data_IF_981915395257
#
_entry.id   IF_981915395257
#
_cell.length_a   1.000
_cell.length_b   1.000
_cell.length_c   1.000
_cell.angle_alpha   90.00
_cell.angle_beta   90.00
_cell.angle_gamma   90.00
#
_symmetry.space_group_name_H-M   'P 1'
#
loop_
_entity.id
_entity.type
_entity.pdbx_description
1 polymer ?
#
# COMPACT_ATOMS: atom_id res chain seq x y z
N UNK A 1 -13.93 29.31 52.59
CA UNK A 1 -14.60 29.86 51.40
C UNK A 1 -14.32 30.41 50.78
N UNK A 2 -13.00 30.96 50.72
CA UNK A 2 -12.31 32.62 49.74
C UNK A 2 -11.26 32.59 48.90
N UNK A 3 -11.14 30.99 48.73
CA UNK A 3 -9.61 31.02 47.87
C UNK A 3 -10.12 30.37 45.99
N UNK A 4 -11.72 30.19 46.02
CA UNK A 4 -11.95 29.71 44.69
C UNK A 4 -12.69 30.86 43.88
N UNK A 5 -12.66 32.22 44.07
CA UNK A 5 -13.03 33.29 43.20
C UNK A 5 -12.23 34.07 42.51
N UNK A 6 -10.80 33.95 43.46
CA UNK A 6 -9.57 34.53 42.25
C UNK A 6 -9.38 34.19 41.01
N UNK A 7 -9.71 32.70 41.00
CA UNK A 7 -9.15 31.48 39.73
C UNK A 7 -10.13 32.03 38.59
N UNK A 8 -10.96 32.68 38.57
CA UNK A 8 -11.87 33.02 37.73
C UNK A 8 -11.72 34.32 37.17
N UNK A 9 -11.29 35.53 37.70
CA UNK A 9 -10.83 36.68 37.29
C UNK A 9 -9.79 36.50 36.40
N UNK A 10 -8.39 35.73 36.84
CA UNK A 10 -7.45 35.53 35.97
C UNK A 10 -7.41 34.71 34.97
N UNK A 11 -8.56 33.83 34.34
CA UNK A 11 -8.81 33.17 33.38
C UNK A 11 -9.00 34.17 32.56
N UNK A 12 -10.17 35.30 32.58
CA UNK A 12 -10.68 36.06 32.08
C UNK A 12 -10.27 36.55 31.31
N UNK A 13 -9.22 37.41 32.28
CA UNK A 13 -8.27 38.28 31.55
C UNK A 13 -7.01 37.66 30.33
N UNK A 14 -6.76 36.91 30.29
CA UNK A 14 -6.04 36.03 29.17
C UNK A 14 -7.03 35.59 28.09
N UNK A 15 -8.14 35.57 27.94
CA UNK A 15 -8.96 35.53 26.45
C UNK A 15 -8.91 36.16 25.83
N UNK A 16 -8.76 37.95 26.31
CA UNK A 16 -9.40 39.08 25.36
C UNK A 16 -7.83 39.30 24.76
N UNK A 17 -6.39 39.38 25.65
CA UNK A 17 -5.21 39.90 24.77
C UNK A 17 -4.93 38.78 23.37
N UNK A 18 -5.93 37.57 23.17
CA UNK A 18 -5.37 36.81 22.27
C UNK A 18 -6.26 36.65 21.05
N UNK A 19 -6.73 37.66 20.58
CA UNK A 19 -7.57 38.27 19.84
C UNK A 19 -6.80 39.15 18.81
N UNK A 20 -5.75 39.62 18.56
CA UNK A 20 -4.96 40.04 17.47
C UNK A 20 -5.01 38.93 16.80
N UNK A 21 -5.59 38.50 15.00
CA UNK A 21 -5.10 37.15 14.16
C UNK A 21 -3.68 38.22 14.07
N UNK A 22 -2.94 36.74 14.05
CA UNK A 22 -1.41 36.80 14.12
C UNK A 22 -0.82 37.24 12.57
N UNK A 23 -0.02 38.08 12.33
CA UNK A 23 0.51 38.47 10.92
C UNK A 23 0.43 37.37 10.40
N UNK A 24 -0.27 36.64 8.39
CA UNK A 24 -0.03 35.54 8.16
C UNK A 24 1.58 35.19 7.88
N UNK A 25 2.05 34.17 8.02
CA UNK A 25 3.57 34.23 7.81
C UNK A 25 3.79 33.65 6.95
N UNK A 26 4.06 34.25 5.55
CA UNK A 26 3.96 34.21 4.17
C UNK A 26 5.28 33.40 3.80
N UNK A 27 6.32 33.58 4.58
CA UNK A 27 7.18 32.80 4.93
C UNK A 27 7.36 31.10 5.19
N UNK A 28 6.53 30.81 6.12
CA UNK A 28 6.48 29.57 6.88
C UNK A 28 5.26 29.33 5.82
N UNK A 29 4.48 29.33 4.98
CA UNK A 29 3.32 29.69 3.95
C UNK A 29 4.03 28.94 2.94
N UNK A 30 5.21 29.34 2.35
CA UNK A 30 5.56 28.87 0.83
C UNK A 30 6.45 27.59 1.32
N UNK A 31 7.31 27.61 2.46
CA UNK A 31 7.83 26.15 2.79
C UNK A 31 6.56 25.07 3.05
N UNK A 32 6.17 25.72 3.79
CA UNK A 32 4.86 24.55 3.66
C UNK A 32 4.29 23.99 2.20
N UNK A 33 3.81 24.68 1.55
CA UNK A 33 3.26 24.63 0.25
C UNK A 33 3.94 24.19 -0.47
N UNK A 34 5.44 24.32 -0.62
CA UNK A 34 6.02 24.20 -1.85
C UNK A 34 7.37 23.37 -1.60
N UNK A 35 7.53 23.17 -0.55
CA UNK A 35 8.67 22.33 0.18
C UNK A 35 8.68 20.75 -0.52
N UNK A 36 8.64 20.06 -1.16
CA UNK A 36 8.60 18.77 -1.25
C UNK A 36 8.44 17.58 0.05
N UNK A 37 9.75 18.17 0.73
CA UNK A 37 10.49 17.54 2.27
C UNK A 37 9.16 17.35 3.38
N UNK A 38 8.64 18.46 3.11
CA UNK A 38 7.20 19.25 3.84
C UNK A 38 6.01 18.26 3.51
N UNK A 39 5.81 18.06 1.73
CA UNK A 39 4.54 17.00 1.61
C UNK A 39 4.75 16.05 1.50
N UNK A 40 5.83 14.82 1.39
CA UNK A 40 6.24 13.80 1.81
C UNK A 40 5.51 13.44 3.62
N UNK A 41 6.66 14.63 4.19
CA UNK A 41 6.07 14.21 5.98
C UNK A 41 4.76 14.21 6.30
N UNK A 42 3.82 15.29 5.36
CA UNK A 42 2.84 15.42 5.58
C UNK A 42 2.03 13.85 5.10
N UNK A 43 1.88 13.34 3.94
CA UNK A 43 2.17 12.14 3.54
C UNK A 43 2.21 10.87 4.44
N UNK A 44 3.75 10.73 5.18
CA UNK A 44 3.63 9.58 5.82
C UNK A 44 3.34 9.99 7.41
N UNK A 45 2.64 11.18 7.87
CA UNK A 45 2.01 11.48 8.96
C UNK A 45 0.47 10.99 8.81
N UNK A 46 0.05 11.30 8.02
CA UNK A 46 -0.74 10.65 7.27
C UNK A 46 -1.74 8.97 7.30
N UNK A 47 -0.65 8.64 6.81
CA UNK A 47 0.41 7.20 6.59
C UNK A 47 -0.54 6.27 8.34
N UNK A 48 0.73 7.35 8.89
CA UNK A 48 1.16 6.48 10.59
C UNK A 48 -0.54 6.87 11.64
N UNK A 49 -1.14 8.01 11.38
CA UNK A 49 -2.41 8.53 11.77
C UNK A 49 -3.23 7.22 11.25
N UNK A 50 -3.54 6.81 10.43
CA UNK A 50 -3.97 6.05 9.44
C UNK A 50 -3.81 4.48 10.17
N UNK A 51 -2.66 3.92 10.17
CA UNK A 51 -2.09 2.96 11.25
C UNK A 51 -2.79 2.77 12.56
N UNK A 52 -2.76 3.89 13.11
CA UNK A 52 -2.91 4.03 14.53
C UNK A 52 -4.40 4.06 15.22
N UNK A 53 -5.23 4.53 13.83
CA UNK A 53 -6.94 4.46 13.94
C UNK A 53 -6.82 3.22 13.13
N UNK A 54 -6.38 2.28 12.64
CA UNK A 54 -6.91 0.94 12.74
C UNK A 54 -6.40 -0.23 13.66
N UNK A 55 -5.58 0.26 14.53
CA UNK A 55 -5.27 -0.29 15.62
C UNK A 55 -6.31 -0.11 16.91
N UNK A 56 -6.43 1.36 16.84
CA UNK A 56 -7.70 1.59 18.24
C UNK A 56 -9.11 0.75 17.80
N UNK A 57 -9.53 0.94 16.09
CA UNK A 57 -10.92 -0.24 15.71
C UNK A 57 -10.62 -1.11 15.85
N UNK A 58 -8.89 -1.63 16.26
CA UNK A 58 -9.37 -3.28 15.97
C UNK A 58 -9.44 -3.54 17.91
N UNK A 59 -9.10 -2.93 18.90
CA UNK A 59 -8.89 -2.74 20.20
C UNK A 59 -10.63 -2.63 20.17
N UNK A 60 -11.18 -1.39 19.67
CA UNK A 60 -12.79 -1.49 20.04
C UNK A 60 -13.54 -2.15 19.45
N UNK A 61 -12.93 -3.00 18.28
CA UNK A 61 -14.04 -4.03 17.97
C UNK A 61 -13.76 -5.72 18.37
N UNK A 62 -12.80 -5.37 19.11
CA UNK A 62 -12.19 -6.95 19.92
C UNK A 62 -13.29 -6.89 21.40
N UNK A 63 -13.18 -5.46 22.34
CA UNK A 63 -14.16 -5.35 22.95
C UNK A 63 -15.55 -5.41 23.08
N UNK A 64 -16.31 -4.78 21.67
CA UNK A 64 -17.28 -5.18 21.40
C UNK A 64 -17.49 -6.47 21.34
N UNK A 65 -16.61 -7.59 20.57
CA UNK A 65 -17.06 -8.70 20.51
C UNK A 65 -16.91 -9.95 21.90
N UNK A 66 -16.18 -9.27 22.97
CA UNK A 66 -16.26 -9.84 24.27
C UNK A 66 -17.55 -9.85 24.88
N UNK A 67 -17.97 -8.69 25.03
CA UNK A 67 -19.47 -8.04 25.43
C UNK A 67 -20.27 -8.95 24.93
N UNK A 68 -20.47 -8.63 23.11
CA UNK A 68 -21.51 -9.69 22.67
C UNK A 68 -21.29 -11.28 23.06
N UNK A 69 -20.18 -11.80 23.02
CA UNK A 69 -19.50 -13.38 23.68
C UNK A 69 -19.93 -13.62 24.64
N UNK A 70 -19.63 -12.48 26.32
CA UNK A 70 -20.24 -12.95 27.71
C UNK A 70 -21.99 -12.97 27.54
N UNK A 71 -22.87 -12.12 26.62
CA UNK A 71 -24.26 -12.26 26.03
C UNK A 71 -24.60 -13.09 25.90
N UNK A 72 -23.79 -14.14 24.53
CA UNK A 72 -24.53 -14.63 23.83
C UNK A 72 -24.42 -16.41 24.86
N UNK A 73 -23.50 -16.60 25.64
CA UNK A 73 -22.71 -17.56 26.53
C UNK A 73 -24.06 -17.96 27.82
N UNK A 74 -25.19 -17.30 27.18
CA UNK A 74 -26.35 -17.24 28.76
C UNK A 74 -27.08 -17.78 28.17
N UNK A 75 -27.21 -18.20 26.84
CA UNK A 75 -28.82 -18.79 26.02
C UNK A 75 -28.37 -19.84 25.41
N UNK A 76 -27.67 -20.50 25.64
CA UNK A 76 -27.06 -21.83 25.02
C UNK A 76 -27.26 -22.94 25.84
N UNK A 77 -28.10 -23.30 26.63
CA UNK A 77 -29.25 -24.81 27.04
C UNK A 77 -30.23 -24.85 25.83
N UNK A 78 -30.27 -26.10 25.35
CA UNK A 78 -31.44 -26.75 24.24
C UNK A 78 -31.20 -26.15 22.52
N UNK A 79 -30.62 -26.77 21.75
CA UNK A 79 -31.27 -27.71 21.11
C UNK A 79 -30.38 -28.04 19.97
N UNK A 80 -30.08 -29.60 19.98
CA UNK A 80 -29.84 -30.84 18.90
C UNK A 80 -31.11 -30.46 18.07
N UNK A 81 -31.24 -30.63 16.55
CA UNK A 81 -32.12 -30.37 15.81
C UNK A 81 -31.72 -30.55 14.17
N UNK A 82 -31.21 -31.72 13.64
CA UNK A 82 -31.13 -31.93 11.92
C UNK A 82 -32.46 -31.79 11.58
N UNK A 83 -32.53 -31.06 10.55
CA UNK A 83 -33.59 -30.91 9.27
C UNK A 83 -33.59 -29.92 8.71
N UNK A 84 -33.47 -29.84 7.20
CA UNK A 84 -34.11 -28.69 5.94
C UNK A 84 -32.68 -27.69 6.07
N UNK A 85 -32.86 -27.03 5.16
CA UNK A 85 -31.98 -25.81 4.06
C UNK A 85 -32.23 -24.89 5.15
N UNK A 86 -32.03 -24.32 6.75
CA UNK A 86 -32.24 -23.26 7.51
C UNK A 86 -32.08 -22.36 6.70
N UNK A 87 -32.64 -21.22 5.73
CA UNK A 87 -32.44 -19.97 5.24
C UNK A 87 -31.82 -19.04 6.16
N UNK A 88 -30.23 -19.47 5.57
CA UNK A 88 -29.46 -18.82 6.35
C UNK A 88 -29.28 -17.39 6.74
N UNK A 89 -29.29 -17.29 7.85
CA UNK A 89 -29.44 -15.47 8.83
C UNK A 89 -28.68 -14.74 7.96
N UNK A 90 -29.10 -13.55 7.56
CA UNK A 90 -28.79 -12.40 6.89
C UNK A 90 -26.74 -12.37 7.28
N UNK A 91 -26.54 -12.45 8.24
CA UNK A 91 -25.38 -12.31 8.89
C UNK A 91 -24.51 -13.69 8.66
N UNK A 92 -24.92 -14.64 8.90
CA UNK A 92 -24.20 -15.88 7.92
C UNK A 92 -23.69 -15.64 6.65
N UNK A 93 -24.65 -15.50 5.93
CA UNK A 93 -24.62 -14.76 4.28
C UNK A 93 -23.67 -13.72 4.07
N UNK A 94 -23.69 -12.60 4.87
CA UNK A 94 -22.69 -11.48 4.85
C UNK A 94 -20.93 -12.04 4.90
N UNK A 95 -21.03 -12.91 6.14
CA UNK A 95 -19.37 -13.76 6.76
C UNK A 95 -19.07 -14.70 5.46
N UNK A 96 -19.96 -15.07 4.72
CA UNK A 96 -19.07 -15.92 4.06
C UNK A 96 -19.21 -15.06 2.39
N UNK A 97 -19.89 -14.09 2.19
CA UNK A 97 -19.51 -13.20 1.56
C UNK A 97 -18.23 -12.26 1.55
N UNK A 98 -17.96 -12.16 2.76
CA UNK A 98 -16.82 -11.24 3.41
C UNK A 98 -15.58 -12.45 3.13
N UNK A 99 -16.01 -13.48 3.31
CA UNK A 99 -14.72 -14.84 3.26
C UNK A 99 -14.34 -14.75 1.73
N UNK A 100 -15.12 -15.00 1.19
CA UNK A 100 -15.14 -15.10 -0.94
C UNK A 100 -14.68 -13.84 -1.17
N UNK A 101 -14.91 -12.35 -0.87
CA UNK A 101 -14.44 -11.12 -1.60
C UNK A 101 -12.87 -11.37 -0.89
N UNK A 102 -12.41 -12.03 -0.14
CA UNK A 102 -10.84 -11.66 1.21
C UNK A 102 -10.42 -12.54 0.05
N UNK A 103 -11.05 -13.67 -0.23
CA UNK A 103 -10.15 -14.88 -0.87
C UNK A 103 -9.75 -14.04 -2.29
N UNK A 104 -10.79 -13.72 -2.83
CA UNK A 104 -10.44 -13.48 -4.53
C UNK A 104 -9.52 -11.90 -4.57
N UNK A 105 -9.20 -11.17 -3.63
CA UNK A 105 -8.58 -10.24 -3.45
C UNK A 105 -6.63 -11.00 -2.97
N UNK A 106 -6.84 -12.36 -2.58
CA UNK A 106 -5.72 -12.95 -2.46
C UNK A 106 -5.28 -13.85 -3.92
N UNK A 107 -6.41 -14.21 -4.28
CA UNK A 107 -5.86 -14.78 -5.54
C UNK A 107 -5.25 -13.57 -6.62
N UNK A 108 -5.71 -12.57 -6.52
CA UNK A 108 -5.66 -11.35 -7.71
C UNK A 108 -4.17 -10.47 -7.23
N UNK A 109 -3.96 -10.34 -6.31
CA UNK A 109 -2.73 -10.22 -5.54
C UNK A 109 -1.43 -11.21 -5.94
N UNK A 110 -2.02 -12.59 -5.56
CA UNK A 110 -0.54 -13.69 -6.25
C UNK A 110 -0.57 -13.22 -7.95
N UNK A 111 -1.96 -13.11 -8.32
CA UNK A 111 -1.26 -13.24 -9.99
C UNK A 111 -0.99 -12.36 -10.67
N UNK A 112 -1.08 -11.20 -9.87
CA UNK A 112 -0.36 -9.88 -10.36
C UNK A 112 1.09 -10.07 -9.49
N UNK A 113 1.77 -10.46 -8.72
CA UNK A 113 2.59 -10.95 -8.89
C UNK A 113 3.33 -11.57 -9.39
N UNK A 114 2.78 -12.85 -9.56
CA UNK A 114 3.50 -13.64 -10.88
C UNK A 114 3.50 -12.59 -12.25
N UNK A 115 2.34 -11.86 -12.48
CA UNK A 115 2.90 -11.29 -13.93
C UNK A 115 3.80 -10.56 -14.08
N UNK A 116 3.83 -9.89 -12.75
CA UNK A 116 5.02 -8.31 -12.20
C UNK A 116 6.84 -9.27 -12.52
N UNK A 117 6.83 -10.16 -11.47
CA UNK A 117 7.88 -11.84 -11.47
C UNK A 117 8.28 -11.78 -13.51
N UNK A 118 7.14 -12.21 -13.90
CA UNK A 118 7.52 -12.80 -15.17
C UNK A 118 7.75 -11.59 -16.55
N UNK A 119 6.94 -10.41 -15.92
CA UNK A 119 7.51 -9.40 -16.80
C UNK A 119 8.95 -8.66 -16.60
N UNK A 120 9.44 -9.07 -15.14
CA UNK A 120 10.63 -8.25 -14.64
C UNK A 120 11.64 -9.36 -15.29
N UNK A 121 11.60 -10.65 -15.44
CA UNK A 121 12.60 -11.49 -15.79
C UNK A 121 12.92 -11.34 -17.32
N UNK A 122 11.33 -11.15 -17.86
CA UNK A 122 11.70 -10.84 -19.26
C UNK A 122 12.17 -9.70 -19.27
N UNK A 123 12.09 -8.84 -19.08
CA UNK A 123 12.83 -7.61 -19.57
C UNK A 123 14.32 -7.22 -18.63
N UNK A 124 15.07 -8.86 -18.10
CA UNK A 124 15.91 -8.86 -17.58
C UNK A 124 16.82 -9.52 -18.76
N UNK A 125 15.96 -10.50 -19.24
CA UNK A 125 16.49 -11.49 -20.41
C UNK A 125 16.63 -10.48 -21.45
N UNK A 126 15.92 -9.32 -21.87
CA UNK A 126 15.94 -8.86 -23.14
C UNK A 126 17.27 -8.07 -23.02
N UNK A 127 17.28 -7.10 -21.62
CA UNK A 127 18.36 -6.48 -21.50
C UNK A 127 20.20 -7.47 -21.57
N UNK A 128 20.10 -8.57 -20.80
CA UNK A 128 21.47 -9.09 -21.04
C UNK A 128 21.57 -10.02 -22.57
N UNK A 129 20.83 -9.94 -23.41
CA UNK A 129 20.68 -10.24 -24.27
C UNK A 129 21.06 -9.05 -25.66
N UNK A 130 20.89 -7.80 -25.12
CA UNK A 130 21.20 -6.20 -25.86
C UNK A 130 22.27 -6.45 -25.35
N UNK A 131 23.23 -6.54 -24.19
CA UNK A 131 24.24 -6.34 -23.67
C UNK A 131 25.35 -7.36 -24.13
N UNK A 132 24.85 -8.20 -24.31
CA UNK A 132 25.90 -9.39 -25.05
C UNK A 132 26.25 -9.25 -26.71
N UNK A 133 24.79 -9.00 -27.14
CA UNK A 133 24.73 -8.77 -28.21
C UNK A 133 25.86 -7.41 -28.80
N UNK A 134 25.74 -6.38 -28.04
CA UNK A 134 26.36 -4.88 -28.35
C UNK A 134 28.08 -5.14 -27.88
N UNK A 135 28.63 -6.36 -26.98
CA UNK A 135 29.55 -6.82 -26.62
C UNK A 135 30.09 -7.26 -27.04
N UNK A 136 29.63 -7.90 -28.59
CA UNK A 136 29.88 -8.93 -29.66
C UNK A 136 30.18 -7.53 -30.72
N UNK A 137 29.39 -6.63 -31.14
CA UNK A 137 29.49 -5.68 -32.12
C UNK A 137 30.18 -4.54 -31.97
N UNK A 138 30.40 -4.51 -30.90
CA UNK A 138 30.98 -2.97 -30.19
C UNK A 138 32.41 -3.28 -30.23
N UNK A 139 33.04 -4.74 -30.67
CA UNK A 139 34.57 -5.22 -30.66
C UNK A 139 34.90 -4.56 -32.08
N UNK A 140 36.43 -3.71 -31.77
CA UNK A 140 37.65 -3.22 -32.74
C UNK A 140 38.93 -3.76 -32.67
N UNK A 141 39.29 -3.80 -33.97
CA UNK A 141 40.95 -4.19 -33.98
C UNK A 141 41.53 -3.12 -33.08
N UNK A 142 43.10 -3.19 -33.62
CA UNK A 142 44.13 -2.04 -33.18
C UNK A 142 43.97 -0.90 -33.80
N UNK A 143 43.39 -1.14 -35.27
CA UNK A 143 43.21 0.21 -36.45
C UNK A 143 41.86 0.62 -36.11
N UNK A 144 41.10 0.41 -35.07
CA UNK A 144 39.46 0.56 -34.79
C UNK A 144 38.17 0.64 -35.75
N UNK A 145 39.06 -0.57 -36.63
CA UNK A 145 37.63 -1.31 -38.14
C UNK A 145 36.78 -2.25 -36.84
N UNK A 146 35.81 -2.01 -37.20
CA UNK A 146 34.60 -3.45 -36.72
C UNK A 146 35.86 -4.41 -36.81
N UNK A 147 35.45 -5.79 -35.91
CA UNK A 147 35.74 -7.10 -36.15
C UNK A 147 34.57 -8.04 -36.61
N UNK A 148 34.46 -8.48 -38.37
CA UNK A 148 33.89 -8.84 -38.83
C UNK A 148 33.33 -10.47 -38.79
N UNK A 149 34.42 -11.06 -37.99
CA UNK A 149 33.74 -12.19 -37.13
C UNK A 149 32.60 -12.27 -37.03
N UNK A 150 32.39 -11.76 -35.61
CA UNK A 150 31.47 -11.64 -35.03
C UNK A 150 29.88 -10.96 -35.65
N UNK A 151 30.11 -10.28 -36.46
CA UNK A 151 29.11 -9.61 -37.46
C UNK A 151 28.48 -10.86 -38.64
N UNK A 152 29.73 -10.86 -39.07
CA UNK A 152 29.00 -12.47 -39.58
C UNK A 152 28.83 -13.25 -39.37
N UNK A 153 28.92 -13.91 -38.24
CA UNK A 153 28.02 -14.86 -37.40
C UNK A 153 26.73 -15.08 -37.18
N UNK A 154 26.51 -13.36 -36.88
CA UNK A 154 25.44 -13.00 -36.36
C UNK A 154 24.37 -12.92 -37.59
N UNK A 155 25.23 -12.51 -38.76
CA UNK A 155 24.00 -12.35 -39.99
C UNK A 155 23.88 -13.91 -41.01
N UNK A 156 24.76 -14.92 -40.55
CA UNK A 156 24.66 -16.01 -40.79
C UNK A 156 23.28 -16.73 -39.82
N UNK A 157 23.54 -16.34 -38.48
CA UNK A 157 22.45 -16.90 -37.99
C UNK A 157 20.94 -16.30 -38.12
N UNK A 158 20.73 -14.95 -38.40
CA UNK A 158 19.55 -14.27 -38.95
C UNK A 158 19.49 -15.24 -40.30
N UNK A 159 19.86 -15.28 -41.75
CA UNK A 159 19.41 -16.06 -42.55
C UNK A 159 19.33 -17.30 -42.37
N UNK A 160 19.62 -18.46 -41.13
CA UNK A 160 19.55 -19.54 -40.87
C UNK A 160 18.03 -19.43 -40.51
N UNK A 161 17.78 -18.56 -39.35
CA UNK A 161 16.34 -18.71 -38.32
C UNK A 161 15.25 -18.12 -40.05
N UNK A 162 15.52 -17.24 -40.48
CA UNK A 162 14.75 -17.02 -41.69
C UNK A 162 14.07 -18.08 -42.74
N UNK A 163 15.55 -18.55 -42.86
CA UNK A 163 14.87 -20.00 -43.96
C UNK A 163 14.13 -20.69 -42.99
N UNK A 164 14.74 -21.06 -41.69
CA UNK A 164 14.19 -22.43 -41.32
C UNK A 164 12.81 -22.34 -40.39
N UNK A 165 12.38 -20.57 -40.82
CA UNK A 165 11.07 -20.23 -40.63
C UNK A 165 9.96 -20.44 -41.48
#
# INVERSE_FOLDING_TARGET
>A
MKKCIKDISDRKQSDTINNEKKPFNKKQYRLKKYSNKYKVNQWEERRKKAVLRGFYKQIDKDQQQNVKKSFASKVNDQKEHETQPKNLSAFHKAKQEFLRKQDEKRKQKEEALRIKTEREEALKNYKERRMETYKKLSKKTKKGQPVMKDRLEMLLEKIQQQVSK
#
